data_IF_372338213177
#
_entry.id   IF_372338213177
#
_cell.length_a   1.000
_cell.length_b   1.000
_cell.length_c   1.000
_cell.angle_alpha   90.00
_cell.angle_beta   90.00
_cell.angle_gamma   90.00
#
_symmetry.space_group_name_H-M   'P 1'
#
loop_
_entity.id
_entity.type
_entity.pdbx_description
1 polymer ?
#
# COMPACT_ATOMS: atom_id res chain seq x y z
N UNK A 1 12.92 -10.27 -20.59
CA UNK A 1 11.07 -10.40 -21.80
C UNK A 1 10.67 -8.98 -21.99
N UNK A 2 10.68 -8.04 -21.05
CA UNK A 2 10.25 -6.77 -20.84
C UNK A 2 11.20 -5.50 -22.13
N UNK A 3 12.26 -6.12 -22.58
CA UNK A 3 12.93 -5.30 -23.52
C UNK A 3 12.94 -5.91 -24.59
N UNK A 4 12.35 -6.43 -25.26
CA UNK A 4 12.04 -6.81 -26.72
C UNK A 4 10.92 -6.26 -27.33
N UNK A 5 10.04 -5.69 -26.69
CA UNK A 5 9.04 -4.94 -27.44
C UNK A 5 9.31 -3.16 -27.61
N UNK A 6 10.84 -3.28 -28.04
CA UNK A 6 11.50 -1.90 -28.24
C UNK A 6 11.27 -0.99 -29.34
N UNK A 7 10.57 -2.17 -30.35
CA UNK A 7 10.90 -1.81 -31.82
C UNK A 7 9.64 -0.91 -32.39
N UNK A 8 9.02 -0.09 -31.15
CA UNK A 8 8.23 1.02 -31.16
C UNK A 8 8.43 2.17 -30.35
N UNK A 9 9.15 3.23 -30.90
CA UNK A 9 9.57 4.10 -29.97
C UNK A 9 8.11 5.35 -29.45
N UNK A 10 8.19 5.80 -28.68
CA UNK A 10 8.13 6.92 -27.57
C UNK A 10 7.32 7.01 -26.73
N UNK A 11 6.73 5.38 -25.73
CA UNK A 11 6.29 5.68 -24.42
C UNK A 11 6.83 4.15 -24.15
N UNK A 12 8.07 4.18 -23.00
CA UNK A 12 8.25 3.06 -22.30
C UNK A 12 7.42 2.80 -21.53
N UNK A 13 6.27 1.87 -21.68
CA UNK A 13 5.25 1.78 -20.64
C UNK A 13 5.19 0.66 -19.20
N UNK A 14 5.86 0.19 -19.61
CA UNK A 14 5.75 -1.03 -18.56
C UNK A 14 7.42 -1.24 -17.81
N UNK A 15 7.88 -0.34 -16.62
CA UNK A 15 8.93 -0.66 -16.18
C UNK A 15 8.79 -1.10 -15.00
N UNK A 16 9.71 -2.17 -13.95
CA UNK A 16 9.78 -2.33 -12.60
C UNK A 16 11.14 -1.79 -11.93
N UNK A 17 10.71 -0.93 -11.19
CA UNK A 17 11.71 -0.19 -10.29
C UNK A 17 12.55 -0.97 -9.66
N UNK A 18 13.65 -1.21 -9.63
CA UNK A 18 15.07 -1.84 -8.77
C UNK A 18 15.45 -0.93 -8.35
N UNK A 19 16.46 -1.24 -7.37
CA UNK A 19 17.76 -1.15 -6.94
C UNK A 19 18.92 -1.79 -6.56
N UNK A 20 19.87 -1.14 -6.49
CA UNK A 20 21.37 -1.66 -6.56
C UNK A 20 21.76 -2.45 -5.00
N UNK A 21 22.08 -3.68 -4.79
CA UNK A 21 22.72 -4.34 -3.81
C UNK A 21 23.61 -4.79 -4.17
N UNK A 22 24.56 -4.59 -3.08
CA UNK A 22 26.09 -5.29 -3.18
C UNK A 22 26.73 -6.01 -2.12
N UNK A 23 26.65 -7.46 -1.98
CA UNK A 23 27.00 -8.13 -0.85
C UNK A 23 28.54 -7.48 -0.65
N UNK A 24 29.23 -7.33 0.46
CA UNK A 24 29.91 -7.25 0.54
C UNK A 24 30.94 -8.40 1.72
N UNK A 25 29.87 -9.26 1.90
CA UNK A 25 30.50 -10.23 2.41
C UNK A 25 28.75 -11.57 2.68
N UNK A 26 29.18 -12.44 3.56
CA UNK A 26 27.72 -13.41 4.42
C UNK A 26 26.96 -12.99 5.03
N UNK A 27 27.31 -11.34 5.64
CA UNK A 27 26.36 -10.64 6.59
C UNK A 27 26.89 -9.19 6.54
N UNK A 28 27.39 -9.09 5.37
CA UNK A 28 27.24 -6.83 5.06
C UNK A 28 27.15 -7.14 3.94
N UNK A 29 26.51 -5.76 3.73
CA UNK A 29 26.43 -5.90 2.37
C UNK A 29 25.99 -3.84 2.25
N UNK A 30 26.02 -3.71 0.52
CA UNK A 30 25.62 -1.79 0.46
C UNK A 30 24.06 -2.09 -0.06
N UNK A 31 23.24 -1.41 0.30
CA UNK A 31 22.19 -0.76 -0.24
C UNK A 31 22.07 0.37 -0.80
N UNK A 32 21.42 0.25 -1.78
CA UNK A 32 21.35 1.81 -2.64
C UNK A 32 20.20 2.72 -1.65
N UNK A 33 20.28 3.57 -1.68
CA UNK A 33 19.20 4.58 -1.51
C UNK A 33 17.97 4.74 -2.38
N UNK A 34 16.93 4.78 -2.08
CA UNK A 34 16.07 5.49 -3.30
C UNK A 34 15.98 6.69 -3.07
N UNK A 35 15.82 7.83 -3.61
CA UNK A 35 15.71 9.19 -3.38
C UNK A 35 14.11 9.80 -4.08
N UNK A 36 13.49 10.54 -3.27
CA UNK A 36 12.51 11.16 -3.80
C UNK A 36 11.30 10.10 -4.01
N UNK A 37 11.21 9.40 -3.13
CA UNK A 37 10.24 8.16 -2.68
C UNK A 37 9.66 8.38 -1.53
N UNK A 38 8.07 8.24 -1.44
CA UNK A 38 7.37 8.29 -0.02
C UNK A 38 6.59 7.04 0.28
N UNK A 39 6.92 6.72 1.74
CA UNK A 39 6.48 5.42 2.20
C UNK A 39 4.55 5.63 2.17
N UNK A 40 3.77 4.75 1.63
CA UNK A 40 2.92 5.18 1.47
C UNK A 40 2.02 5.64 3.25
N UNK A 41 2.57 4.84 4.02
CA UNK A 41 2.11 4.68 5.51
C UNK A 41 2.41 6.74 5.58
N UNK A 42 3.67 7.12 5.47
CA UNK A 42 3.73 8.07 5.84
C UNK A 42 2.47 8.88 4.81
N UNK A 43 1.90 9.09 4.05
CA UNK A 43 0.75 9.77 4.06
C UNK A 43 -0.41 9.68 4.57
N UNK A 44 -0.48 8.08 5.05
CA UNK A 44 -1.91 7.49 6.45
C UNK A 44 -1.73 8.41 7.50
N UNK A 45 -0.34 8.55 7.90
CA UNK A 45 0.24 9.01 9.23
C UNK A 45 -0.19 10.66 8.96
N UNK A 46 0.37 11.02 7.78
CA UNK A 46 -0.07 12.86 7.79
C UNK A 46 -1.45 13.17 7.69
N UNK A 47 -2.20 12.51 7.59
CA UNK A 47 -4.02 12.31 7.71
C UNK A 47 -4.33 12.10 8.81
N UNK A 48 -3.62 11.27 9.60
CA UNK A 48 -4.42 11.04 11.36
C UNK A 48 -3.84 12.45 12.09
N UNK A 49 -2.60 13.18 11.49
CA UNK A 49 -1.99 14.01 12.19
C UNK A 49 -2.79 15.90 12.24
N UNK A 50 -3.56 15.55 11.26
CA UNK A 50 -4.45 16.66 10.43
C UNK A 50 -5.49 16.44 11.08
N UNK A 51 -6.73 15.65 11.05
CA UNK A 51 -7.67 14.93 12.13
C UNK A 51 -7.23 15.75 13.19
N UNK A 52 -6.34 14.74 13.92
CA UNK A 52 -5.93 14.99 15.23
C UNK A 52 -5.92 16.41 15.87
N UNK A 53 -5.15 17.10 15.34
CA UNK A 53 -5.26 18.64 15.35
C UNK A 53 -6.32 19.53 15.28
N UNK A 54 -7.43 19.14 14.24
CA UNK A 54 -8.63 19.52 14.18
C UNK A 54 -9.20 19.37 15.16
N UNK A 55 -10.00 18.05 15.35
CA UNK A 55 -10.21 17.84 16.90
C UNK A 55 -9.70 18.17 17.86
N UNK A 56 -8.46 18.61 18.17
CA UNK A 56 -7.17 19.32 19.26
C UNK A 56 -8.19 20.56 19.30
N UNK A 57 -8.16 21.55 18.82
CA UNK A 57 -8.48 22.53 18.16
C UNK A 57 -10.18 22.65 18.64
N UNK A 58 -11.16 21.61 17.94
CA UNK A 58 -12.23 21.93 18.68
C UNK A 58 -12.55 21.53 20.30
N UNK A 59 -11.78 20.44 20.57
CA UNK A 59 -12.15 20.28 22.16
C UNK A 59 -11.31 20.96 22.97
N UNK A 60 -10.42 22.06 22.59
CA UNK A 60 -9.44 22.41 23.45
C UNK A 60 -8.61 21.11 24.69
N UNK A 61 -8.47 20.13 23.80
CA UNK A 61 -7.83 18.86 24.45
C UNK A 61 -6.46 17.91 23.37
N UNK A 62 -5.78 17.84 23.80
CA UNK A 62 -4.38 17.14 23.09
C UNK A 62 -5.09 15.85 22.45
N UNK A 63 -5.04 15.51 21.62
CA UNK A 63 -5.49 14.57 20.59
C UNK A 63 -4.54 13.33 20.42
N UNK A 64 -3.94 12.77 20.51
CA UNK A 64 -2.93 11.87 20.03
C UNK A 64 -3.27 10.81 19.28
N UNK A 65 -2.33 10.33 18.37
CA UNK A 65 -2.67 9.68 16.98
C UNK A 65 -2.52 8.28 17.77
N UNK A 66 -3.34 7.72 17.33
CA UNK A 66 -3.33 6.00 18.00
C UNK A 66 -2.56 5.20 16.49
N UNK A 67 -1.63 4.12 17.53
CA UNK A 67 -0.95 3.07 16.65
C UNK A 67 -2.23 2.19 15.82
N UNK A 68 -1.93 1.86 14.48
CA UNK A 68 -3.07 0.68 14.17
C UNK A 68 -3.25 -0.38 14.35
N UNK A 69 -2.46 -0.60 15.39
CA UNK A 69 -2.31 -1.96 16.26
C UNK A 69 -3.95 -1.81 17.19
N UNK A 70 -3.54 -0.12 17.99
CA UNK A 70 -4.62 -0.11 18.75
C UNK A 70 -5.71 0.59 18.99
N UNK A 71 -5.99 1.02 17.19
CA UNK A 71 -7.15 1.62 16.49
C UNK A 71 -7.99 0.25 16.09
N UNK A 72 -7.04 -0.87 15.84
CA UNK A 72 -7.76 -2.32 15.79
C UNK A 72 -8.38 -2.92 17.10
N UNK A 73 -7.55 -2.90 17.79
CA UNK A 73 -7.82 -3.70 19.21
C UNK A 73 -9.17 -3.03 19.78
N UNK A 74 -9.61 -1.31 19.99
CA UNK A 74 -10.23 -0.98 20.29
C UNK A 74 -11.93 -0.81 19.70
N UNK A 75 -11.74 -1.31 18.68
CA UNK A 75 -12.51 -1.50 17.75
C UNK A 75 -13.32 -3.14 17.78
N UNK A 76 -12.45 -3.87 18.03
CA UNK A 76 -12.28 -5.92 18.54
C UNK A 76 -12.82 -6.22 19.97
N UNK A 77 -12.24 -5.28 20.71
CA UNK A 77 -12.41 -5.82 21.95
C UNK A 77 -13.68 -6.00 22.55
N UNK A 78 -14.51 -4.83 22.41
CA UNK A 78 -15.83 -4.79 22.91
C UNK A 78 -16.87 -5.47 22.14
N UNK A 79 -16.73 -5.79 20.78
CA UNK A 79 -17.64 -6.89 19.78
C UNK A 79 -16.94 -7.92 20.18
N UNK A 80 -15.91 -8.78 20.90
CA UNK A 80 -15.49 -9.77 21.58
C UNK A 80 -16.05 -10.05 22.63
N UNK A 81 -16.20 -9.03 23.05
CA UNK A 81 -16.51 -9.29 24.66
C UNK A 81 -17.95 -9.52 24.39
N UNK A 82 -18.91 -8.11 23.97
CA UNK A 82 -20.79 -8.92 23.65
C UNK A 82 -20.51 -10.48 23.09
N UNK A 83 -19.51 -10.88 22.14
CA UNK A 83 -20.18 -12.55 21.39
C UNK A 83 -19.52 -13.26 22.59
N UNK A 84 -18.95 -13.31 23.67
CA UNK A 84 -18.47 -13.90 24.72
C UNK A 84 -17.29 -14.98 24.55
N UNK A 85 -16.78 -14.26 23.64
CA UNK A 85 -15.31 -15.05 22.78
C UNK A 85 -13.68 -14.13 23.77
N UNK A 86 -13.23 -15.31 23.56
CA UNK A 86 -12.00 -14.25 24.74
C UNK A 86 -10.35 -13.72 22.81
N UNK A 87 -10.43 -12.70 23.72
CA UNK A 87 -9.43 -12.04 22.90
C UNK A 87 -8.19 -12.66 22.71
N UNK A 88 -7.66 -13.42 23.25
CA UNK A 88 -6.24 -14.56 23.34
C UNK A 88 -6.41 -15.36 22.20
N UNK A 89 -7.14 -16.10 22.00
CA UNK A 89 -7.17 -17.29 20.84
C UNK A 89 -7.58 -16.50 19.09
N UNK A 90 -6.80 -15.92 18.36
CA UNK A 90 -6.73 -15.31 17.77
C UNK A 90 -7.63 -16.01 16.28
N UNK A 91 -7.61 -17.85 16.32
CA UNK A 91 -7.88 -18.64 15.08
C UNK A 91 -9.25 -18.98 16.00
N UNK A 92 -10.36 -18.68 17.35
CA UNK A 92 -11.33 -18.79 17.46
C UNK A 92 -12.20 -17.52 17.35
N UNK A 93 -11.76 -16.11 16.50
CA UNK A 93 -12.00 -14.74 16.61
C UNK A 93 -13.18 -15.00 14.96
N UNK A 94 -14.38 -14.56 15.25
CA UNK A 94 -15.58 -14.83 14.37
C UNK A 94 -15.32 -14.03 13.42
N UNK A 95 -15.35 -14.73 11.47
CA UNK A 95 -15.17 -13.99 10.80
C UNK A 95 -15.99 -12.79 10.75
N UNK A 96 -17.12 -12.55 10.82
CA UNK A 96 -18.20 -11.23 10.81
C UNK A 96 -17.74 -10.48 11.86
N UNK A 97 -17.49 -10.79 13.05
CA UNK A 97 -16.66 -9.20 13.95
C UNK A 97 -15.42 -8.86 12.76
N UNK A 98 -14.75 -9.72 12.46
CA UNK A 98 -13.26 -9.48 11.86
C UNK A 98 -14.04 -8.52 10.77
N UNK A 99 -15.37 -8.82 10.00
CA UNK A 99 -15.52 -8.24 8.51
C UNK A 99 -16.59 -6.85 9.08
N UNK A 100 -16.97 -6.95 10.41
CA UNK A 100 -17.01 -5.19 11.09
C UNK A 100 -16.32 -4.93 11.19
N UNK A 101 -15.31 -4.84 11.57
CA UNK A 101 -14.08 -4.01 12.07
C UNK A 101 -13.43 -3.59 11.13
N UNK A 102 -13.48 -4.25 10.24
CA UNK A 102 -12.66 -4.40 8.88
C UNK A 102 -13.01 -2.66 8.38
N UNK A 103 -14.87 -2.93 7.23
CA UNK A 103 -15.63 -1.97 7.28
C UNK A 103 -16.05 -0.79 7.83
N UNK A 104 -15.83 -0.69 9.39
CA UNK A 104 -15.81 0.45 10.14
C UNK A 104 -14.24 1.02 9.76
N UNK A 105 -13.82 0.71 10.03
CA UNK A 105 -12.20 1.37 9.84
C UNK A 105 -11.78 1.84 8.46
N UNK A 106 -12.19 1.44 7.51
CA UNK A 106 -12.56 1.46 6.15
C UNK A 106 -13.17 2.60 5.81
N UNK A 107 -14.32 2.99 6.45
CA UNK A 107 -14.95 4.13 6.77
C UNK A 107 -14.86 5.20 7.27
N UNK A 108 -14.26 4.97 8.26
CA UNK A 108 -13.55 5.95 8.37
C UNK A 108 -12.54 7.01 7.68
N UNK A 109 -11.87 5.78 7.20
CA UNK A 109 -10.62 6.59 6.30
C UNK A 109 -11.01 6.79 4.93
N UNK A 110 -10.61 8.38 4.68
CA UNK A 110 -10.48 8.36 3.18
C UNK A 110 -10.07 7.84 2.11
N UNK A 111 -10.39 7.33 1.14
CA UNK A 111 -10.39 6.44 0.10
C UNK A 111 -9.49 7.25 -0.77
N UNK A 112 -8.98 8.59 -0.87
CA UNK A 112 -8.55 9.30 -2.08
C UNK A 112 -7.45 9.95 -1.61
N UNK A 113 -6.60 9.42 -0.63
CA UNK A 113 -5.47 10.07 0.31
C UNK A 113 -4.49 10.12 -0.50
N UNK A 114 -3.97 9.06 -0.99
CA UNK A 114 -2.88 8.92 -2.21
C UNK A 114 -3.60 9.68 -3.87
N UNK A 115 -4.95 9.64 -4.20
CA UNK A 115 -5.37 10.08 -5.18
C UNK A 115 -5.08 11.58 -5.19
N UNK A 116 -5.59 12.27 -4.01
CA UNK A 116 -4.99 13.58 -3.89
C UNK A 116 -3.70 13.78 -3.70
N UNK A 117 -3.16 13.74 -2.85
CA UNK A 117 -1.63 13.83 -3.30
C UNK A 117 -0.61 13.68 -4.82
N UNK A 118 -1.44 12.22 -5.35
CA UNK A 118 -0.92 12.96 -6.61
C UNK A 118 -1.47 13.85 -7.48
N UNK A 119 -2.81 14.04 -7.15
CA UNK A 119 -3.27 15.52 -7.59
C UNK A 119 -2.24 17.13 -7.40
N UNK A 120 -2.42 16.93 -5.83
CA UNK A 120 -1.63 18.06 -5.17
C UNK A 120 -0.08 18.07 -5.68
N UNK A 121 0.61 16.87 -6.02
CA UNK A 121 1.76 17.63 -6.50
C UNK A 121 2.19 17.00 -8.24
N UNK A 122 1.11 17.53 -8.53
CA UNK A 122 0.90 17.60 -10.38
C UNK A 122 0.74 19.06 -10.21
N UNK A 123 1.56 20.07 -11.80
CA UNK A 123 1.31 21.30 -11.72
C UNK A 123 0.22 21.38 -13.00
N UNK A 124 0.00 20.43 -13.93
CA UNK A 124 -0.73 20.80 -15.00
C UNK A 124 -1.47 19.42 -14.93
N UNK A 125 -3.07 19.25 -15.45
CA UNK A 125 -4.07 18.18 -15.76
C UNK A 125 -3.42 17.28 -16.76
N UNK A 126 -2.57 17.44 -17.66
CA UNK A 126 -1.88 16.60 -18.11
C UNK A 126 -0.75 16.27 -17.64
N UNK A 127 -0.17 16.82 -16.38
CA UNK A 127 1.16 16.11 -15.95
C UNK A 127 0.52 14.58 -14.83
N UNK A 128 -0.78 15.46 -14.48
CA UNK A 128 -1.66 14.58 -13.82
C UNK A 128 -1.95 13.01 -14.17
N UNK A 129 -2.31 13.46 -15.48
CA UNK A 129 -3.06 12.01 -15.94
C UNK A 129 -1.87 11.16 -16.91
N UNK A 130 -0.65 11.78 -17.05
CA UNK A 130 0.77 10.97 -17.08
C UNK A 130 1.04 10.34 -15.98
N UNK A 131 1.10 11.30 -14.68
CA UNK A 131 1.54 10.03 -13.38
C UNK A 131 0.35 9.15 -13.06
N UNK A 132 -0.78 9.13 -13.10
CA UNK A 132 -1.74 8.11 -12.74
C UNK A 132 -1.98 7.18 -14.20
N UNK A 133 -0.85 7.58 -15.34
CA UNK A 133 -1.29 6.19 -16.07
C UNK A 133 0.37 5.79 -15.48
N UNK A 134 1.11 6.04 -15.53
CA UNK A 134 2.52 5.34 -14.68
C UNK A 134 2.27 4.77 -13.91
N UNK A 135 1.51 5.66 -12.86
CA UNK A 135 1.38 4.53 -11.34
C UNK A 135 0.67 3.51 -11.67
N UNK A 136 -0.55 3.42 -12.45
CA UNK A 136 -1.31 2.41 -12.83
C UNK A 136 -0.67 1.03 -13.48
N UNK A 137 0.51 1.50 -14.49
CA UNK A 137 1.63 0.63 -15.18
C UNK A 137 2.25 -0.02 -14.49
N UNK A 138 2.60 0.91 -13.08
CA UNK A 138 3.69 0.19 -11.97
C UNK A 138 3.41 -0.26 -11.00
N UNK A 139 1.99 0.02 -10.65
CA UNK A 139 1.28 -0.95 -9.87
C UNK A 139 1.04 -2.67 -10.18
N UNK A 140 0.62 -2.65 -11.75
CA UNK A 140 0.24 -3.51 -12.41
C UNK A 140 1.45 -4.83 -13.05
N UNK A 141 2.86 -4.00 -13.27
CA UNK A 141 3.90 -4.70 -12.79
C UNK A 141 4.21 -5.71 -11.92
N UNK A 142 4.23 -4.71 -11.04
CA UNK A 142 5.04 -4.77 -9.35
C UNK A 142 4.08 -5.73 -8.62
N UNK A 143 2.68 -6.04 -9.32
CA UNK A 143 1.75 -6.77 -8.48
C UNK A 143 1.95 -7.98 -9.23
N UNK A 144 2.45 -8.27 -10.30
CA UNK A 144 2.57 -9.27 -11.21
C UNK A 144 3.51 -10.24 -11.12
N UNK A 145 4.60 -9.37 -11.06
CA UNK A 145 5.99 -9.88 -10.56
C UNK A 145 5.57 -10.40 -8.87
N UNK A 146 5.17 -9.48 -7.97
CA UNK A 146 5.05 -10.38 -6.76
C UNK A 146 4.33 -11.09 -6.87
N UNK A 147 3.10 -11.65 -7.41
CA UNK A 147 2.56 -12.91 -7.47
C UNK A 147 3.19 -14.10 -7.84
N UNK A 148 4.45 -13.81 -9.09
CA UNK A 148 4.75 -14.90 -10.04
C UNK A 148 6.45 -15.26 -8.65
N UNK A 149 7.02 -14.22 -8.11
CA UNK A 149 8.10 -14.52 -6.94
C UNK A 149 7.64 -14.98 -5.72
N UNK A 150 5.68 -15.40 -5.45
CA UNK A 150 5.36 -15.33 -4.23
C UNK A 150 5.71 -13.63 -3.05
N UNK A 151 6.12 -12.88 -3.20
CA UNK A 151 6.49 -11.96 -2.67
C UNK A 151 5.42 -11.43 -1.34
N UNK A 152 5.45 -11.88 -0.32
CA UNK A 152 4.98 -11.44 1.09
C UNK A 152 5.29 -9.66 2.09
N UNK A 153 4.66 -9.92 2.87
CA UNK A 153 5.06 -8.70 3.68
C UNK A 153 4.96 -7.34 2.80
N UNK A 154 4.10 -6.95 2.37
CA UNK A 154 3.69 -5.86 1.32
C UNK A 154 2.78 -4.58 2.30
N UNK A 155 3.14 -4.14 3.66
CA UNK A 155 2.73 -2.96 4.29
C UNK A 155 3.50 -1.89 3.75
N UNK A 156 2.67 -0.94 4.35
CA UNK A 156 2.90 0.59 3.71
C UNK A 156 3.91 1.15 3.68
N UNK A 157 5.33 0.77 4.57
CA UNK A 157 6.64 1.32 4.66
C UNK A 157 7.24 0.57 3.76
N UNK A 158 6.65 -0.99 2.83
CA UNK A 158 7.46 -1.49 1.90
C UNK A 158 6.90 -0.97 0.71
N UNK A 159 6.28 -0.59 0.49
CA UNK A 159 5.30 0.19 -0.82
C UNK A 159 5.39 1.75 -0.44
N UNK A 160 6.35 2.15 -1.83
CA UNK A 160 6.59 3.42 -1.71
C UNK A 160 6.76 3.99 -2.72
N UNK A 161 5.72 5.29 -3.54
CA UNK A 161 5.61 5.91 -4.65
C UNK A 161 6.08 7.40 -4.42
N UNK A 162 7.00 7.16 -5.83
CA UNK A 162 7.43 8.82 -6.07
C UNK A 162 5.95 9.44 -6.39
N UNK A 163 6.06 10.43 -5.78
CA UNK A 163 4.95 12.20 -5.81
C UNK A 163 5.27 12.91 -6.99
N UNK A 164 6.50 12.34 -7.87
CA UNK A 164 6.76 13.23 -9.10
C UNK A 164 6.56 12.94 -10.25
N UNK A 165 7.00 11.45 -10.22
CA UNK A 165 7.15 10.35 -11.32
C UNK A 165 5.39 9.27 -11.74
N UNK A 166 4.94 8.93 -10.33
CA UNK A 166 3.66 8.21 -10.17
C UNK A 166 4.20 6.98 -9.92
N UNK A 167 5.23 6.36 -10.10
CA UNK A 167 5.89 5.23 -10.09
C UNK A 167 6.47 4.46 -8.66
N UNK A 168 5.64 3.27 -8.15
CA UNK A 168 5.69 2.65 -7.22
C UNK A 168 7.31 1.68 -6.85
N UNK A 169 7.39 2.21 -5.96
CA UNK A 169 8.76 1.32 -5.55
C UNK A 169 8.67 0.05 -4.53
N UNK A 170 8.70 -1.36 -4.00
CA UNK A 170 8.36 -2.41 -3.66
C UNK A 170 9.99 -2.26 -2.99
N UNK A 171 10.16 -2.39 -1.44
CA UNK A 171 11.19 -2.63 -0.80
C UNK A 171 11.48 -3.68 0.17
N UNK A 172 12.37 -4.31 0.96
CA UNK A 172 12.37 -5.36 1.61
C UNK A 172 12.07 -6.44 0.31
N UNK A 173 12.76 -7.24 0.25
CA UNK A 173 12.53 -9.18 -0.10
C UNK A 173 12.85 -10.05 0.77
N UNK A 174 13.14 -9.75 2.13
CA UNK A 174 13.35 -11.06 3.07
C UNK A 174 11.78 -12.11 3.29
N UNK A 175 10.94 -11.80 2.30
CA UNK A 175 9.31 -12.28 2.39
C UNK A 175 8.94 -12.97 1.04
N UNK A 176 10.20 -13.29 0.51
CA UNK A 176 9.91 -14.30 -0.56
C UNK A 176 9.20 -15.49 -1.02
N UNK A 177 9.17 -16.20 -2.24
CA UNK A 177 9.01 -17.52 -2.21
C UNK A 177 7.88 -18.20 -1.25
N UNK A 178 6.89 -17.52 -1.04
CA UNK A 178 5.63 -18.11 -0.58
C UNK A 178 5.73 -18.22 0.81
N UNK A 179 7.09 -17.56 1.20
CA UNK A 179 7.08 -17.45 2.31
C UNK A 179 5.91 -16.73 4.21
N UNK A 180 5.43 -16.06 2.82
CA UNK A 180 3.99 -15.31 3.91
C UNK A 180 3.39 -16.11 4.57
N UNK A 181 2.86 -17.44 3.71
CA UNK A 181 2.34 -18.43 4.00
C UNK A 181 2.36 -19.30 4.85
N UNK A 182 4.07 -18.94 5.54
CA UNK A 182 4.29 -19.76 6.71
C UNK A 182 4.30 -18.67 8.00
N UNK A 183 3.45 -17.81 8.25
CA UNK A 183 3.79 -17.07 9.00
C UNK A 183 2.67 -17.46 9.58
N UNK A 184 2.82 -16.40 11.19
CA UNK A 184 1.97 -16.79 12.75
C UNK A 184 0.49 -16.70 12.23
N UNK A 185 0.45 -15.43 11.11
CA UNK A 185 -0.60 -15.22 10.55
C UNK A 185 -0.54 -15.31 9.11
N UNK A 186 -1.16 -16.53 8.57
CA UNK A 186 -0.94 -16.40 6.89
C UNK A 186 -1.04 -15.12 6.39
N UNK A 187 -0.20 -14.86 4.81
CA UNK A 187 -0.63 -13.86 4.09
C UNK A 187 -0.95 -14.62 2.74
N UNK A 188 -3.30 -14.63 2.51
CA UNK A 188 -3.52 -15.24 1.90
C UNK A 188 -3.28 -15.00 0.47
N UNK A 189 -3.52 -13.19 0.34
CA UNK A 189 -3.45 -12.42 -0.54
C UNK A 189 -2.12 -12.20 -1.51
N UNK A 190 -2.38 -12.20 -2.97
CA UNK A 190 -1.10 -12.21 -4.01
C UNK A 190 -0.74 -10.79 -3.62
N UNK A 191 -0.60 -9.90 -3.63
CA UNK A 191 -0.60 -8.54 -3.75
C UNK A 191 -1.54 -7.37 -2.80
N UNK A 192 -0.93 -6.25 -2.54
CA UNK A 192 -1.94 -5.60 -1.86
C UNK A 192 -2.88 -5.13 -3.11
N UNK A 193 -4.24 -4.62 -3.06
CA UNK A 193 -4.99 -3.67 -3.25
C UNK A 193 -6.14 -3.34 -2.55
N UNK A 194 -5.77 -2.13 -1.74
CA UNK A 194 -6.74 -2.29 -0.95
C UNK A 194 -7.80 -0.39 -1.43
N UNK A 195 -8.37 -0.02 -0.76
CA UNK A 195 -9.32 0.96 -1.27
C UNK A 195 -8.37 2.23 -1.70
N UNK A 196 -7.65 2.93 -1.11
CA UNK A 196 -6.64 3.91 -1.37
C UNK A 196 -5.72 3.62 -3.02
N UNK A 197 -5.32 2.09 -3.05
CA UNK A 197 -4.81 2.00 -4.03
C UNK A 197 -5.49 2.08 -5.01
N UNK A 198 -6.64 1.67 -5.27
CA UNK A 198 -8.01 1.11 -6.25
C UNK A 198 -7.98 3.01 -6.80
N UNK A 199 -8.71 3.89 -5.53
CA UNK A 199 -9.17 5.28 -6.04
C UNK A 199 -8.07 5.59 -6.30
N UNK A 200 -6.86 5.61 -6.75
CA UNK A 200 -5.64 5.82 -7.01
C UNK A 200 -5.84 5.87 -8.78
N UNK A 201 -6.22 4.45 -9.04
CA UNK A 201 -6.12 3.81 -10.48
C UNK A 201 -7.49 5.19 -11.35
N UNK A 202 -8.07 5.67 -11.17
CA UNK A 202 -8.94 6.68 -11.38
C UNK A 202 -10.48 6.39 -11.31
N UNK A 203 -11.24 6.59 -12.00
CA UNK A 203 -12.79 6.69 -12.32
C UNK A 203 -13.14 5.00 -12.67
N UNK A 204 -11.97 4.57 -13.58
CA UNK A 204 -12.22 2.91 -13.87
C UNK A 204 -11.77 1.83 -12.80
N UNK A 205 -11.07 2.04 -11.85
CA UNK A 205 -10.34 1.22 -10.47
C UNK A 205 -9.57 0.20 -11.21
N UNK A 206 -9.91 -0.75 -11.26
CA UNK A 206 -9.31 -1.92 -11.68
C UNK A 206 -8.97 -2.55 -12.76
N UNK A 207 -10.09 -2.08 -13.50
CA UNK A 207 -11.06 -2.65 -15.17
C UNK A 207 -9.77 -1.95 -16.16
N UNK A 208 -9.30 -0.88 -15.58
CA UNK A 208 -8.36 -0.28 -16.56
C UNK A 208 -6.96 -0.90 -16.13
N UNK A 209 -6.32 -1.57 -15.16
CA UNK A 209 -5.28 -2.31 -14.82
C UNK A 209 -5.26 -3.85 -15.77
N UNK A 210 -6.49 -4.16 -15.41
CA UNK A 210 -6.79 -5.79 -15.90
C UNK A 210 -6.80 -5.74 -17.54
N UNK A 211 -7.44 -4.72 -17.92
CA UNK A 211 -7.35 -4.68 -19.46
C UNK A 211 -6.38 -4.49 -20.45
N UNK A 212 -5.82 -4.44 -19.86
CA UNK A 212 -4.41 -3.43 -20.26
C UNK A 212 -2.51 -3.71 -20.10
N UNK A 213 -2.37 -4.52 -18.73
CA UNK A 213 -1.35 -4.82 -18.41
C UNK A 213 -0.98 -5.91 -17.86
N UNK A 214 -2.04 -6.67 -16.96
CA UNK A 214 -2.31 -7.85 -16.08
C UNK A 214 -2.25 -9.48 -17.22
N UNK A 215 -3.13 -8.98 -18.64
CA UNK A 215 -3.41 -10.13 -19.38
C UNK A 215 -2.40 -10.38 -20.55
#
# INVERSE_FOLDING_TARGET
>A
MMARDSENNDNQTYRARHYSVIPLGPRSGLISWVDNVTPLFALYKRWQNREAAILSAKTNKTVNVLRPSELFYNKLNPLLKEAGVSTENRKEWPVSILKQVLHELSTETPRDLLWRELWCSSVSPEQWWQMTRRYSYSVAVMSMIGYIIGLGDRHLDNVLVDLTSGEVVHIDYNVCFEKGKTLRVPEKVPFRMTPNLVTALGVTGVESLRLKCCI
#
